data_IF_587802662923
#
_entry.id   IF_587802662923
#
_cell.length_a   1.000
_cell.length_b   1.000
_cell.length_c   1.000
_cell.angle_alpha   90.00
_cell.angle_beta   90.00
_cell.angle_gamma   90.00
#
_symmetry.space_group_name_H-M   'P 1'
#
loop_
_entity.id
_entity.type
_entity.pdbx_description
1 polymer ?
#
# COMPACT_ATOMS: atom_id res chain seq x y z
N UNK A 1 -19.72 -35.24 -35.84
CA UNK A 1 -20.20 -34.50 -36.62
C UNK A 1 -19.42 -32.76 -36.60
N UNK A 2 -17.95 -32.72 -37.05
CA UNK A 2 -17.04 -31.68 -37.26
C UNK A 2 -17.32 -30.92 -38.30
N UNK A 3 -18.83 -30.53 -38.99
CA UNK A 3 -18.95 -30.04 -39.92
C UNK A 3 -19.56 -28.62 -39.87
N UNK A 4 -19.76 -27.97 -38.40
CA UNK A 4 -19.55 -26.18 -38.78
C UNK A 4 -18.14 -26.07 -38.66
N UNK A 5 -17.40 -26.42 -39.74
CA UNK A 5 -16.37 -25.74 -40.72
C UNK A 5 -16.59 -24.57 -41.14
N UNK A 6 -16.26 -23.34 -40.47
CA UNK A 6 -16.09 -22.01 -41.00
C UNK A 6 -15.86 -22.01 -42.35
N UNK A 7 -16.75 -22.04 -43.30
CA UNK A 7 -16.46 -22.07 -44.95
C UNK A 7 -15.46 -21.14 -45.69
N UNK A 8 -14.84 -19.75 -45.00
CA UNK A 8 -14.37 -19.02 -45.09
C UNK A 8 -13.05 -18.42 -44.72
N UNK A 9 -12.41 -19.42 -45.07
CA UNK A 9 -10.93 -19.13 -44.92
C UNK A 9 -10.02 -18.04 -45.44
N UNK A 10 -9.49 -17.31 -44.89
CA UNK A 10 -8.97 -16.03 -45.26
C UNK A 10 -7.20 -16.37 -45.30
N UNK A 11 -6.29 -15.66 -45.51
CA UNK A 11 -5.27 -15.60 -45.94
C UNK A 11 -4.67 -15.30 -44.29
N UNK A 12 -5.11 -14.75 -43.64
CA UNK A 12 -4.76 -14.38 -42.17
C UNK A 12 -5.27 -15.54 -41.38
N UNK A 13 -5.85 -16.41 -41.93
CA UNK A 13 -6.53 -17.33 -40.90
C UNK A 13 -5.85 -18.57 -40.64
N UNK A 14 -5.43 -18.69 -42.16
CA UNK A 14 -4.12 -19.82 -42.60
C UNK A 14 -3.26 -19.76 -42.14
N UNK A 15 -2.41 -18.78 -41.91
CA UNK A 15 -1.49 -18.06 -41.06
C UNK A 15 -1.66 -18.64 -39.58
N UNK A 16 -2.48 -18.73 -39.10
CA UNK A 16 -2.92 -18.35 -37.20
C UNK A 16 -3.02 -20.19 -37.57
N UNK A 17 -3.85 -20.97 -38.04
CA UNK A 17 -4.15 -22.23 -38.47
C UNK A 17 -3.49 -23.61 -39.25
N UNK A 18 -2.30 -22.59 -39.67
CA UNK A 18 -1.35 -23.30 -40.75
C UNK A 18 -0.92 -23.80 -39.45
N UNK A 19 0.09 -25.16 -39.85
CA UNK A 19 1.28 -25.66 -39.21
C UNK A 19 0.91 -25.54 -37.50
N UNK A 20 -0.09 -26.20 -36.82
CA UNK A 20 -0.51 -26.04 -35.30
C UNK A 20 0.47 -26.59 -34.45
N UNK A 21 0.86 -25.85 -33.45
CA UNK A 21 1.72 -26.20 -32.37
C UNK A 21 1.21 -26.52 -31.56
N UNK A 22 -0.25 -26.00 -31.29
CA UNK A 22 -1.02 -26.33 -29.67
C UNK A 22 -2.46 -26.86 -30.20
N UNK A 23 -2.95 -27.53 -29.77
CA UNK A 23 -4.39 -27.39 -28.73
C UNK A 23 -5.12 -27.15 -27.56
N UNK A 24 -5.85 -26.71 -28.26
CA UNK A 24 -6.53 -26.37 -26.67
C UNK A 24 -7.37 -27.43 -25.81
N UNK A 25 -7.43 -28.28 -26.78
CA UNK A 25 -7.89 -29.80 -25.71
C UNK A 25 -7.28 -30.67 -25.37
N UNK A 26 -5.78 -30.42 -25.18
CA UNK A 26 -4.84 -30.96 -24.37
C UNK A 26 -3.52 -30.06 -23.90
N UNK A 27 -3.56 -30.26 -22.54
CA UNK A 27 -2.86 -29.76 -21.58
C UNK A 27 -1.38 -30.25 -21.86
N UNK A 28 -0.29 -29.77 -22.82
CA UNK A 28 1.15 -30.22 -22.53
C UNK A 28 2.38 -29.89 -21.34
N UNK A 29 2.61 -30.68 -20.92
CA UNK A 29 3.25 -30.67 -19.61
C UNK A 29 4.88 -30.85 -20.30
N UNK A 30 5.43 -29.67 -20.09
CA UNK A 30 6.93 -29.93 -19.90
C UNK A 30 7.45 -30.10 -18.82
N UNK A 31 8.49 -30.86 -19.27
CA UNK A 31 9.92 -31.72 -18.38
C UNK A 31 10.77 -30.14 -17.84
N UNK A 32 10.65 -30.62 -16.16
CA UNK A 32 11.26 -29.18 -15.30
C UNK A 32 12.46 -30.38 -14.30
N UNK A 33 12.99 -29.58 -13.68
CA UNK A 33 13.97 -29.66 -12.63
C UNK A 33 13.19 -29.98 -11.12
N UNK A 34 13.38 -30.91 -10.34
CA UNK A 34 12.87 -30.79 -9.20
C UNK A 34 13.26 -29.82 -8.05
N UNK A 35 12.60 -29.33 -7.04
CA UNK A 35 13.27 -28.40 -6.55
C UNK A 35 12.49 -28.76 -4.99
N UNK A 36 12.83 -28.28 -4.09
CA UNK A 36 12.16 -27.83 -2.54
C UNK A 36 12.37 -26.16 -2.10
N UNK A 37 11.38 -25.91 -1.24
CA UNK A 37 11.36 -24.58 -0.25
C UNK A 37 11.51 -25.01 1.14
N UNK A 38 12.29 -24.16 1.65
CA UNK A 38 11.96 -24.41 3.40
C UNK A 38 12.24 -22.80 3.68
N UNK A 39 11.72 -22.31 4.94
CA UNK A 39 11.67 -20.95 5.36
C UNK A 39 12.72 -21.37 6.91
N UNK A 40 13.92 -20.78 6.80
CA UNK A 40 14.19 -21.02 8.55
C UNK A 40 14.94 -19.68 8.91
N UNK A 41 14.29 -19.10 9.99
CA UNK A 41 15.57 -18.42 10.88
C UNK A 41 16.42 -17.95 10.89
N UNK A 42 17.29 -16.67 10.90
CA UNK A 42 18.33 -16.81 10.59
C UNK A 42 18.47 -15.49 11.76
N UNK A 43 19.84 -15.75 12.49
CA UNK A 43 20.15 -14.63 13.50
C UNK A 43 20.30 -13.55 13.45
N UNK A 44 19.83 -12.42 14.42
CA UNK A 44 20.50 -10.84 14.42
C UNK A 44 21.17 -10.92 15.29
N UNK A 45 22.12 -10.20 14.76
CA UNK A 45 23.70 -9.78 15.47
C UNK A 45 23.45 -8.30 15.66
N UNK A 46 23.59 -7.99 17.01
CA UNK A 46 23.19 -6.51 17.37
C UNK A 46 21.50 -6.53 18.30
N UNK A 47 21.28 -5.28 18.05
CA UNK A 47 20.24 -5.48 18.63
C UNK A 47 18.38 -6.41 17.87
N UNK A 48 17.74 -6.70 18.34
CA UNK A 48 16.74 -7.62 17.80
C UNK A 48 15.32 -6.87 18.29
N UNK A 49 15.25 -6.09 19.75
CA UNK A 49 14.51 -5.44 20.32
C UNK A 49 14.48 -4.01 20.01
N UNK A 50 13.42 -3.34 19.31
CA UNK A 50 12.69 -2.57 19.49
C UNK A 50 12.92 -1.36 20.61
N UNK A 51 13.46 -0.36 20.75
CA UNK A 51 13.80 0.86 21.76
C UNK A 51 13.38 1.89 21.52
N UNK A 52 13.31 3.17 22.10
CA UNK A 52 12.96 4.63 21.79
C UNK A 52 13.75 5.41 21.32
N UNK A 53 15.09 4.78 21.21
CA UNK A 53 16.06 5.28 20.56
C UNK A 53 16.23 4.49 19.16
N UNK A 54 17.03 4.66 17.97
CA UNK A 54 17.38 3.94 16.50
C UNK A 54 18.54 2.66 17.06
N UNK A 55 18.25 1.97 16.89
CA UNK A 55 19.33 1.08 16.62
C UNK A 55 19.64 0.28 15.23
N UNK A 56 20.49 -0.46 15.15
CA UNK A 56 20.56 -1.29 13.89
C UNK A 56 21.03 -2.80 14.84
N UNK A 57 20.60 -3.87 14.13
CA UNK A 57 21.38 -5.22 13.58
C UNK A 57 21.83 -5.14 12.41
N UNK A 58 22.45 -6.42 12.51
CA UNK A 58 23.08 -7.00 11.52
C UNK A 58 23.02 -8.26 11.29
N UNK A 59 21.97 -9.18 10.15
CA UNK A 59 22.21 -10.44 9.75
C UNK A 59 23.13 -11.10 8.91
N UNK A 60 24.26 -12.29 9.01
CA UNK A 60 24.55 -12.76 8.02
C UNK A 60 23.27 -13.80 7.46
N UNK A 61 23.22 -13.74 6.15
CA UNK A 61 22.55 -15.00 5.42
C UNK A 61 23.27 -16.42 5.80
N UNK A 62 22.59 -17.40 6.32
CA UNK A 62 23.49 -18.84 5.97
C UNK A 62 23.52 -19.42 5.25
N UNK A 63 24.00 -20.31 4.76
CA UNK A 63 24.09 -21.06 3.75
C UNK A 63 23.23 -22.21 3.64
N UNK A 64 21.94 -22.40 4.30
CA UNK A 64 21.25 -23.41 4.59
C UNK A 64 20.87 -24.28 2.97
N UNK A 65 20.28 -23.32 1.94
CA UNK A 65 20.03 -24.10 0.92
C UNK A 65 21.09 -23.29 -0.61
N UNK A 66 20.52 -23.45 -1.37
CA UNK A 66 21.15 -23.02 -3.02
C UNK A 66 20.98 -22.09 -3.30
N UNK A 67 19.56 -21.63 -2.93
CA UNK A 67 19.18 -19.89 -3.78
C UNK A 67 18.36 -19.31 -2.67
N UNK A 68 18.48 -17.98 -2.47
CA UNK A 68 17.37 -17.36 -1.29
C UNK A 68 16.76 -16.76 -2.31
N UNK A 69 15.56 -16.73 -2.06
CA UNK A 69 14.03 -16.27 -2.71
C UNK A 69 13.35 -15.08 -2.03
N UNK A 70 13.07 -15.81 -0.64
CA UNK A 70 12.74 -14.26 -0.20
C UNK A 70 13.09 -14.57 1.08
N UNK A 71 13.03 -12.53 1.82
CA UNK A 71 13.30 -12.48 3.13
C UNK A 71 11.91 -11.69 3.18
N UNK A 72 12.20 -12.22 4.77
CA UNK A 72 11.04 -11.09 5.85
C UNK A 72 10.78 -11.18 6.65
N UNK A 73 10.69 -10.09 7.55
CA UNK A 73 10.61 -9.74 9.27
C UNK A 73 9.31 -10.32 9.53
N UNK A 74 9.40 -10.83 11.04
CA UNK A 74 8.33 -10.98 11.90
C UNK A 74 8.43 -10.64 13.22
N UNK A 75 7.18 -10.19 13.66
CA UNK A 75 7.10 -10.10 15.27
C UNK A 75 5.85 -10.45 15.78
N UNK A 76 5.68 -10.98 16.67
CA UNK A 76 4.88 -11.47 17.55
C UNK A 76 4.21 -10.69 19.06
N UNK A 77 5.01 -9.54 19.17
CA UNK A 77 4.60 -8.92 19.75
C UNK A 77 3.37 -7.98 20.00
N UNK A 78 2.45 -7.54 20.84
CA UNK A 78 1.28 -7.27 20.78
C UNK A 78 1.33 -5.65 20.56
N UNK A 79 0.37 -4.78 20.29
CA UNK A 79 0.61 -3.45 20.33
C UNK A 79 0.92 -2.71 18.99
N UNK A 80 1.52 -3.38 18.45
CA UNK A 80 2.21 -2.65 16.91
C UNK A 80 1.15 -2.55 15.95
N UNK A 81 1.32 -1.19 15.51
CA UNK A 81 0.04 -0.03 15.33
C UNK A 81 0.31 0.44 13.40
N UNK A 82 1.68 0.28 13.60
CA UNK A 82 2.92 0.78 12.28
C UNK A 82 3.66 -0.52 12.15
N UNK A 83 3.47 -1.10 11.51
CA UNK A 83 4.88 -2.25 11.12
C UNK A 83 5.32 -2.36 10.35
N UNK A 84 5.41 -1.58 9.38
CA UNK A 84 5.77 -1.23 7.86
C UNK A 84 7.14 0.19 8.40
N UNK A 85 6.64 0.84 9.53
CA UNK A 85 7.89 1.35 10.33
C UNK A 85 8.69 0.92 11.34
N UNK A 86 8.96 -0.69 11.10
CA UNK A 86 10.07 -1.09 12.13
C UNK A 86 11.02 -1.22 11.37
N UNK A 87 11.26 -1.69 10.14
CA UNK A 87 12.67 -1.44 9.06
C UNK A 87 12.49 0.33 9.47
N UNK A 88 13.55 1.43 9.18
CA UNK A 88 13.86 2.56 8.78
C UNK A 88 14.67 2.65 7.27
N UNK A 89 15.71 1.55 7.37
CA UNK A 89 16.80 1.32 6.37
C UNK A 89 16.68 -0.13 7.09
N UNK A 90 16.80 -0.76 5.29
CA UNK A 90 17.70 -1.92 5.10
C UNK A 90 19.10 -1.92 3.72
N UNK A 91 19.59 -2.36 4.16
CA UNK A 91 20.79 -2.29 3.11
C UNK A 91 21.15 -3.91 3.06
N UNK A 92 21.51 -4.23 1.53
CA UNK A 92 22.23 -5.92 1.66
C UNK A 92 23.58 -5.63 1.07
N UNK A 93 24.73 -6.55 1.76
CA UNK A 93 26.01 -6.20 1.43
C UNK A 93 26.44 -7.69 0.83
N UNK A 94 27.12 -8.08 -0.23
CA UNK A 94 27.85 -8.69 -0.75
C UNK A 94 29.02 -9.09 -0.60
N UNK A 95 30.16 -9.54 0.18
CA UNK A 95 31.40 -9.54 -0.44
C UNK A 95 31.79 -8.39 0.57
N UNK A 96 30.79 -8.04 1.40
CA UNK A 96 31.33 -6.33 1.93
C UNK A 96 30.89 -5.09 1.07
N UNK A 97 30.72 -5.47 0.17
CA UNK A 97 30.37 -4.30 -1.12
C UNK A 97 27.97 -3.95 -0.46
N UNK A 98 28.23 -3.02 -0.75
CA UNK A 98 26.25 -2.41 -0.64
C UNK A 98 26.85 -2.75 -2.14
N UNK A 99 24.62 -3.62 -2.25
CA UNK A 99 24.86 -3.50 -3.29
C UNK A 99 23.23 -2.90 -3.66
N UNK A 100 22.42 -2.49 -2.68
CA UNK A 100 21.16 -2.24 -2.41
C UNK A 100 20.65 -1.56 -0.85
N UNK A 101 20.23 -0.96 -0.74
CA UNK A 101 19.77 0.14 0.03
C UNK A 101 18.07 0.26 -0.04
N UNK A 102 17.17 0.23 1.14
CA UNK A 102 16.00 0.48 1.16
C UNK A 102 15.54 1.38 1.99
N UNK A 103 14.67 2.42 1.79
CA UNK A 103 14.18 3.30 3.22
C UNK A 103 12.90 3.04 3.42
N UNK A 104 12.61 3.05 4.50
CA UNK A 104 10.96 3.06 5.18
C UNK A 104 9.75 3.04 3.92
N UNK A 105 10.06 4.74 3.69
CA UNK A 105 9.22 5.50 2.41
C UNK A 105 9.29 4.83 1.03
N UNK A 106 10.84 4.53 0.53
CA UNK A 106 10.84 3.86 -0.90
C UNK A 106 9.82 1.83 -0.51
N UNK A 107 9.85 1.39 0.57
CA UNK A 107 9.20 0.32 1.01
C UNK A 107 7.72 0.79 0.74
N UNK A 108 7.21 1.26 1.40
CA UNK A 108 6.05 1.97 1.90
C UNK A 108 5.16 2.60 0.15
N UNK A 109 6.26 3.31 -0.45
CA UNK A 109 5.47 3.69 -1.77
C UNK A 109 5.71 2.77 -3.06
N UNK A 110 6.47 1.92 -2.93
CA UNK A 110 6.81 0.54 -3.73
C UNK A 110 5.09 -0.16 -3.41
N UNK A 111 5.16 -0.57 -2.22
CA UNK A 111 4.19 -1.23 -2.00
C UNK A 111 3.07 -0.81 -2.75
N UNK A 112 2.59 0.63 -2.70
CA UNK A 112 1.42 0.90 -3.18
C UNK A 112 1.21 0.96 -4.65
N UNK A 113 2.47 1.15 -5.29
CA UNK A 113 2.52 0.80 -6.41
C UNK A 113 2.45 -0.19 -7.19
N UNK A 114 2.76 -1.30 -6.77
CA UNK A 114 3.06 -2.93 -6.85
C UNK A 114 2.01 -3.71 -6.64
N UNK A 115 1.23 -3.41 -5.19
CA UNK A 115 0.39 -4.36 -4.98
C UNK A 115 -1.17 -3.85 -5.72
N UNK A 116 -1.59 -5.26 -6.04
CA UNK A 116 -3.24 -4.77 -6.57
C UNK A 116 -4.00 -5.05 -5.45
N UNK A 117 -4.86 -4.17 -5.99
CA UNK A 117 -6.17 -3.58 -5.08
C UNK A 117 -6.64 -4.90 -4.11
N UNK A 118 -6.78 -5.62 -4.87
CA UNK A 118 -7.30 -7.27 -4.04
C UNK A 118 -6.86 -7.64 -3.17
N UNK A 119 -5.07 -7.40 -2.54
CA UNK A 119 -3.93 -7.89 -1.73
C UNK A 119 -3.55 -6.25 -1.17
N UNK A 120 -4.26 -5.70 -1.34
CA UNK A 120 -3.54 -4.28 -0.56
C UNK A 120 -4.01 -4.19 0.74
N UNK A 121 -5.33 -4.52 0.87
CA UNK A 121 -5.75 -4.71 2.57
C UNK A 121 -4.99 -5.76 3.21
N UNK A 122 -5.12 -6.92 2.79
CA UNK A 122 -3.90 -8.17 3.11
C UNK A 122 -2.92 -7.63 3.57
N UNK A 123 -2.02 -7.05 2.47
CA UNK A 123 -0.99 -6.59 3.21
C UNK A 123 -1.03 -5.58 4.35
N UNK A 124 -1.63 -4.69 4.49
CA UNK A 124 -1.92 -3.84 5.56
C UNK A 124 -2.31 -4.52 6.58
N UNK A 125 -2.78 -5.46 6.57
CA UNK A 125 -3.06 -6.40 7.74
C UNK A 125 -1.72 -7.03 7.88
N UNK A 126 -1.06 -7.72 7.00
CA UNK A 126 0.37 -8.33 7.40
C UNK A 126 0.97 -7.82 8.29
N UNK A 127 1.33 -6.44 7.80
CA UNK A 127 1.88 -4.94 8.58
C UNK A 127 1.14 -4.71 9.78
N UNK A 128 0.50 -5.36 9.94
CA UNK A 128 -0.20 -4.41 11.18
C UNK A 128 -0.88 -2.75 11.00
N UNK A 129 -0.58 -2.60 9.73
CA UNK A 129 -1.02 -1.30 9.92
C UNK A 129 -2.69 -0.71 9.41
N UNK A 130 -3.83 -2.00 10.08
CA UNK A 130 -4.77 -1.79 10.00
C UNK A 130 -5.29 -0.78 11.14
N UNK A 131 -5.93 0.47 11.03
CA UNK A 131 -6.74 1.06 11.91
C UNK A 131 -6.50 2.06 12.85
N UNK A 132 -6.51 2.75 12.80
CA UNK A 132 -6.37 3.91 13.58
C UNK A 132 -6.63 3.51 15.32
N UNK A 133 -7.09 2.52 15.23
CA UNK A 133 -8.08 2.40 16.66
C UNK A 133 -7.62 1.40 17.72
N UNK A 134 -5.99 1.00 17.71
CA UNK A 134 -4.76 0.56 18.57
C UNK A 134 -5.44 -0.60 18.65
N UNK A 135 -6.71 -1.69 18.39
CA UNK A 135 -6.66 -3.01 18.27
C UNK A 135 -6.56 -3.68 17.38
N UNK A 136 -4.98 -4.21 16.81
CA UNK A 136 -4.86 -4.87 15.81
C UNK A 136 -5.12 -6.58 15.87
N UNK A 137 -6.07 -6.84 15.45
CA UNK A 137 -6.65 -8.44 15.69
C UNK A 137 -5.63 -9.16 14.93
N UNK A 138 -4.30 -8.58 14.47
CA UNK A 138 -3.53 -9.28 14.08
C UNK A 138 -2.39 -10.18 15.76
N UNK A 139 -2.17 -10.74 15.45
CA UNK A 139 -1.42 -11.60 17.07
C UNK A 139 0.11 -11.75 16.71
N UNK A 140 1.06 -11.44 14.57
CA UNK A 140 2.13 -11.78 14.26
C UNK A 140 2.12 -10.48 12.84
N UNK A 141 3.00 -10.00 12.69
CA UNK A 141 3.39 -9.11 11.57
C UNK A 141 4.48 -9.94 11.12
N UNK A 142 4.29 -9.37 9.48
CA UNK A 142 4.84 -9.59 8.60
C UNK A 142 5.19 -8.85 7.68
N UNK A 143 6.54 -8.29 7.36
CA UNK A 143 7.38 -7.28 6.73
C UNK A 143 8.19 -8.09 5.30
N UNK A 144 7.48 -8.14 4.48
CA UNK A 144 8.91 -8.67 3.65
C UNK A 144 9.46 -7.60 2.91
N UNK A 145 10.73 -8.29 2.32
CA UNK A 145 11.50 -7.67 1.80
C UNK A 145 11.78 -7.17 0.46
N UNK A 146 12.44 -6.18 0.11
CA UNK A 146 11.28 -5.61 -1.78
C UNK A 146 12.62 -5.78 -2.64
N UNK A 147 13.92 -6.57 -1.98
CA UNK A 147 15.02 -6.54 -2.95
C UNK A 147 14.73 -7.31 -4.40
N UNK A 148 15.86 -7.54 -5.49
CA UNK A 148 15.30 -7.73 -6.52
C UNK A 148 15.02 -8.94 -6.57
N UNK A 149 16.02 -10.08 -5.92
CA UNK A 149 15.98 -11.67 -5.81
C UNK A 149 14.23 -12.35 -4.86
N UNK A 150 13.57 -11.24 -4.35
CA UNK A 150 12.57 -11.16 -4.04
C UNK A 150 11.27 -10.59 -4.06
N UNK A 151 11.68 -10.48 -5.97
CA UNK A 151 10.07 -9.80 -6.51
C UNK A 151 10.01 -10.83 -7.65
N UNK A 152 10.88 -11.55 -8.32
CA UNK A 152 10.92 -12.55 -9.25
C UNK A 152 11.84 -14.26 -8.84
N UNK A 153 11.23 -14.91 -8.75
CA UNK A 153 11.68 -16.20 -8.62
C UNK A 153 12.99 -17.01 -9.13
N UNK A 154 12.78 -16.20 -10.54
CA UNK A 154 14.10 -16.16 -11.64
C UNK A 154 15.32 -15.45 -11.19
N UNK A 155 15.24 -14.48 -10.74
CA UNK A 155 16.37 -13.82 -9.82
C UNK A 155 16.61 -14.06 -8.37
N UNK A 156 16.42 -15.11 -7.86
CA UNK A 156 16.77 -15.70 -6.99
C UNK A 156 18.65 -15.82 -6.67
N UNK A 157 18.94 -15.17 -5.13
CA UNK A 157 20.01 -14.66 -5.22
C UNK A 157 20.82 -16.45 -5.14
N UNK A 158 21.82 -16.52 -5.70
CA UNK A 158 22.69 -17.86 -6.16
C UNK A 158 23.66 -18.15 -4.85
N UNK A 159 23.15 -18.49 -3.96
CA UNK A 159 23.83 -18.53 -2.30
C UNK A 159 25.08 -19.69 -3.20
N UNK A 160 24.70 -20.86 -3.66
CA UNK A 160 26.10 -21.66 -4.03
C UNK A 160 26.97 -21.06 -4.82
N UNK A 161 26.92 -20.16 -5.62
CA UNK A 161 27.78 -19.59 -6.23
C UNK A 161 28.58 -18.59 -5.75
N UNK A 162 28.04 -17.56 -4.50
CA UNK A 162 28.94 -17.09 -3.95
C UNK A 162 29.45 -17.59 -2.86
N UNK A 163 30.31 -18.42 -3.24
CA UNK A 163 30.82 -19.48 -1.70
C UNK A 163 31.90 -18.66 -0.98
N UNK A 164 32.43 -17.78 -1.61
CA UNK A 164 33.86 -16.80 -1.08
C UNK A 164 33.25 -15.47 -0.72
N UNK A 165 32.06 -15.20 -0.31
CA UNK A 165 31.20 -14.02 -0.27
C UNK A 165 30.30 -14.34 0.46
N UNK A 166 30.13 -13.42 1.82
CA UNK A 166 29.49 -13.36 2.46
C UNK A 166 27.80 -12.98 2.57
N UNK A 167 27.02 -13.01 2.29
CA UNK A 167 25.62 -12.07 2.28
C UNK A 167 24.81 -11.49 3.67
N UNK A 168 25.09 -10.29 3.69
CA UNK A 168 24.49 -9.42 4.52
C UNK A 168 23.55 -8.70 4.41
N UNK A 169 22.23 -8.71 5.50
CA UNK A 169 21.51 -7.54 5.77
C UNK A 169 21.75 -6.69 7.18
N UNK A 170 21.73 -5.52 6.54
CA UNK A 170 22.31 -4.80 7.82
C UNK A 170 20.71 -4.06 7.72
N UNK A 171 20.30 -3.46 9.20
CA UNK A 171 19.29 -3.03 8.96
C UNK A 171 19.47 -1.95 10.31
N UNK A 172 18.65 -0.17 10.11
CA UNK A 172 18.51 0.46 10.56
C UNK A 172 16.84 0.53 11.16
N UNK A 173 16.82 0.21 12.75
CA UNK A 173 15.49 0.01 13.16
C UNK A 173 14.49 1.20 13.17
N UNK A 174 13.35 1.27 13.32
CA UNK A 174 12.50 2.51 13.17
C UNK A 174 12.80 2.57 14.97
N UNK A 175 11.74 3.69 15.55
CA UNK A 175 11.85 3.53 17.21
C UNK A 175 10.54 3.14 17.53
N UNK A 176 10.47 2.47 19.22
CA UNK A 176 9.24 1.56 19.37
C UNK A 176 7.94 2.74 19.58
N UNK A 177 8.78 3.36 19.55
CA UNK A 177 7.63 4.92 19.52
C UNK A 177 6.49 5.21 18.26
N UNK A 178 7.78 4.94 17.11
CA UNK A 178 6.88 5.11 15.72
C UNK A 178 6.18 3.71 15.75
N UNK A 179 6.60 2.95 15.79
CA UNK A 179 5.74 1.58 15.62
C UNK A 179 4.95 1.06 17.12
N UNK A 180 4.93 1.47 18.09
CA UNK A 180 3.58 1.19 19.11
C UNK A 180 3.98 0.77 19.83
N UNK A 181 5.30 -0.22 19.58
CA UNK A 181 5.58 -1.37 20.53
C UNK A 181 7.11 -1.61 20.78
N UNK A 182 7.53 -1.87 21.89
CA UNK A 182 9.46 -2.52 21.95
C UNK A 182 9.08 -3.97 21.30
N UNK A 183 9.23 -4.13 20.06
CA UNK A 183 8.65 -5.07 19.26
C UNK A 183 10.18 -6.03 19.32
N UNK A 184 9.76 -7.32 19.45
CA UNK A 184 10.77 -8.72 19.63
C UNK A 184 10.96 -8.63 18.19
N UNK A 185 12.08 -8.74 17.16
CA UNK A 185 11.72 -8.68 15.90
C UNK A 185 13.05 -10.09 15.45
N UNK A 186 12.07 -11.16 14.40
CA UNK A 186 12.71 -12.44 14.04
C UNK A 186 12.95 -12.01 12.34
N UNK A 187 13.99 -12.62 12.13
CA UNK A 187 14.49 -12.65 10.26
C UNK A 187 14.49 -13.95 9.82
N UNK A 188 13.45 -14.21 8.70
CA UNK A 188 13.17 -15.26 8.34
C UNK A 188 13.83 -14.88 6.74
N UNK A 189 14.20 -16.22 6.15
CA UNK A 189 14.71 -16.67 4.53
C UNK A 189 14.19 -17.52 4.47
N UNK A 190 13.22 -17.30 3.00
CA UNK A 190 13.23 -19.06 2.07
C UNK A 190 14.58 -19.29 1.07
N UNK A 191 15.09 -20.53 1.35
CA UNK A 191 15.37 -21.42 0.86
C UNK A 191 15.28 -21.69 -0.07
N UNK A 192 15.56 -21.96 -1.42
CA UNK A 192 15.14 -22.88 -2.58
C UNK A 192 16.60 -24.20 -2.57
N UNK A 193 16.31 -25.57 -2.30
CA UNK A 193 17.21 -26.45 -2.90
C UNK A 193 17.06 -27.01 -4.07
N UNK A 194 17.89 -27.24 -4.83
CA UNK A 194 18.09 -27.26 -6.50
C UNK A 194 18.10 -28.90 -6.81
N UNK A 195 17.64 -29.55 -7.58
CA UNK A 195 18.58 -31.17 -8.00
C UNK A 195 19.98 -31.17 -8.16
N UNK A 196 20.54 -32.17 -8.51
CA UNK A 196 21.65 -32.16 -8.16
C UNK A 196 23.35 -31.69 -9.74
N UNK A 197 22.16 -31.60 -10.62
CA UNK A 197 22.42 -31.40 -12.31
C UNK A 197 22.29 -29.99 -12.13
N UNK A 198 21.19 -29.60 -11.47
CA UNK A 198 20.84 -27.73 -11.53
C UNK A 198 21.77 -26.91 -10.76
N UNK A 199 21.96 -27.92 -9.60
CA UNK A 199 22.55 -27.27 -8.44
C UNK A 199 24.61 -27.63 -8.98
N UNK A 200 24.73 -28.27 -9.76
CA UNK A 200 26.26 -27.81 -10.78
C UNK A 200 26.66 -27.02 -11.28
N UNK A 201 25.24 -27.08 -12.51
CA UNK A 201 25.20 -25.64 -13.25
C UNK A 201 25.26 -24.30 -12.61
N UNK A 202 24.96 -24.09 -11.15
CA UNK A 202 24.84 -22.73 -10.67
C UNK A 202 26.60 -22.76 -10.06
N UNK A 203 26.61 -23.71 -9.42
CA UNK A 203 28.13 -23.67 -8.75
C UNK A 203 29.36 -23.33 -9.49
N UNK A 204 29.40 -23.93 -11.16
CA UNK A 204 30.36 -23.84 -12.00
C UNK A 204 30.19 -22.75 -12.93
N UNK A 205 28.99 -22.83 -13.72
CA UNK A 205 28.86 -21.96 -14.85
C UNK A 205 28.83 -20.15 -14.18
N UNK A 206 29.37 -19.22 -14.74
CA UNK A 206 29.01 -17.78 -14.26
C UNK A 206 27.86 -17.39 -14.60
N UNK A 207 27.35 -17.05 -13.76
CA UNK A 207 26.13 -16.09 -13.71
C UNK A 207 25.78 -14.62 -13.60
N UNK A 208 25.00 -14.64 -14.65
CA UNK A 208 24.82 -12.84 -14.56
C UNK A 208 23.23 -12.36 -14.38
N UNK A 209 22.75 -11.77 -13.88
CA UNK A 209 21.52 -11.14 -13.31
C UNK A 209 21.52 -9.88 -13.81
N UNK A 210 20.70 -9.27 -14.40
CA UNK A 210 20.33 -8.17 -14.52
C UNK A 210 19.15 -7.57 -13.18
N UNK A 211 19.67 -6.59 -12.24
CA UNK A 211 19.47 -6.15 -10.91
C UNK A 211 18.84 -4.85 -11.31
N UNK A 212 17.75 -4.50 -10.19
CA UNK A 212 17.36 -3.10 -9.86
C UNK A 212 17.83 -2.39 -8.59
N UNK A 213 18.67 -1.44 -8.71
CA UNK A 213 19.09 -1.33 -7.78
C UNK A 213 18.30 0.40 -7.23
N UNK A 214 18.19 0.42 -5.60
CA UNK A 214 17.61 2.28 -5.49
C UNK A 214 18.75 2.96 -5.44
N UNK A 215 18.59 4.07 -5.65
CA UNK A 215 19.18 5.09 -5.30
C UNK A 215 18.86 6.37 -4.69
N UNK A 216 19.02 6.92 -3.44
CA UNK A 216 18.40 7.63 -2.91
C UNK A 216 18.86 9.16 -2.40
N UNK A 217 18.39 10.01 -2.38
CA UNK A 217 18.63 11.47 -2.12
C UNK A 217 17.50 12.40 -1.13
N UNK A 218 18.05 13.07 -0.13
CA UNK A 218 17.26 13.53 0.90
C UNK A 218 17.88 15.00 0.81
N UNK A 219 16.63 15.92 0.66
CA UNK A 219 16.93 17.04 0.65
C UNK A 219 16.24 18.18 1.98
N UNK A 220 16.65 18.72 3.06
CA UNK A 220 16.72 19.11 4.01
C UNK A 220 15.40 20.38 4.24
N UNK A 221 16.03 20.99 2.71
CA UNK A 221 15.38 22.51 2.31
C UNK A 221 14.08 22.53 1.23
N UNK A 222 12.81 23.35 1.43
CA UNK A 222 12.25 23.34 0.59
C UNK A 222 12.98 24.03 -0.40
N UNK A 223 13.30 23.80 -1.93
CA UNK A 223 13.88 24.62 -3.16
C UNK A 223 12.80 24.27 -4.45
N UNK A 224 13.04 25.25 -5.37
CA UNK A 224 12.19 24.99 -6.52
C UNK A 224 12.59 24.47 -7.87
N UNK A 225 14.46 24.22 -7.55
CA UNK A 225 15.09 23.34 -8.20
C UNK A 225 16.31 22.18 -7.55
N UNK A 226 15.78 20.99 -7.96
CA UNK A 226 16.73 19.86 -7.17
C UNK A 226 17.79 19.27 -8.01
N UNK A 227 18.77 19.19 -7.85
CA UNK A 227 20.23 18.54 -8.75
C UNK A 227 20.68 17.55 -8.38
N UNK A 228 20.26 15.78 -9.38
CA UNK A 228 20.26 14.53 -8.72
C UNK A 228 21.82 14.38 -9.73
N UNK A 229 22.63 13.42 -8.55
CA UNK A 229 23.76 12.85 -9.39
C UNK A 229 23.51 11.30 -8.81
N UNK A 230 22.55 10.64 -9.87
CA UNK A 230 22.74 9.62 -9.75
C UNK A 230 23.14 8.15 -10.89
N UNK A 231 23.94 7.12 -10.73
CA UNK A 231 24.92 6.87 -11.66
C UNK A 231 24.01 5.94 -12.15
N UNK A 232 24.57 5.05 -12.73
CA UNK A 232 23.72 4.09 -13.40
C UNK A 232 22.38 4.47 -14.54
N UNK A 233 21.70 3.71 -15.78
CA UNK A 233 20.67 4.04 -16.36
C UNK A 233 19.95 3.73 -15.08
N UNK A 234 18.67 5.18 -15.16
CA UNK A 234 17.20 5.37 -14.36
C UNK A 234 16.38 4.86 -15.53
N UNK A 235 15.69 3.73 -14.49
CA UNK A 235 14.54 3.05 -14.73
C UNK A 235 13.08 4.27 -14.73
N UNK A 236 13.02 4.64 -13.19
CA UNK A 236 12.06 5.13 -12.82
C UNK A 236 12.61 6.49 -11.91
N UNK A 237 11.65 7.35 -11.59
CA UNK A 237 11.83 8.72 -10.54
C UNK A 237 10.62 8.84 -9.37
N UNK A 238 11.14 8.68 -8.44
CA UNK A 238 10.46 8.58 -7.51
C UNK A 238 10.26 10.01 -6.69
N UNK A 239 9.58 10.81 -6.44
CA UNK A 239 10.13 12.42 -5.14
C UNK A 239 8.31 12.11 -4.36
N UNK A 240 9.19 12.36 -3.43
CA UNK A 240 8.15 12.42 -2.25
C UNK A 240 8.52 13.40 -1.14
N UNK A 241 7.43 14.31 -0.51
CA UNK A 241 7.66 14.96 0.53
C UNK A 241 7.34 14.81 1.97
N UNK A 242 7.63 15.05 2.86
CA UNK A 242 7.24 14.83 4.69
C UNK A 242 5.96 15.97 4.90
N UNK A 243 5.66 16.79 4.39
CA UNK A 243 4.66 18.07 4.05
C UNK A 243 3.92 17.72 2.52
N UNK A 244 3.37 18.35 2.80
CA UNK A 244 2.10 18.72 1.35
C UNK A 244 3.04 19.02 0.42
N UNK A 245 3.14 18.69 -0.71
CA UNK A 245 3.57 19.36 -2.01
C UNK A 245 1.93 20.64 -2.67
N UNK A 246 2.82 21.74 -2.12
CA UNK A 246 1.92 22.66 -2.88
C UNK A 246 1.95 22.69 -4.69
N UNK A 247 3.34 21.87 -5.05
CA UNK A 247 3.90 22.60 -6.49
C UNK A 247 2.47 21.50 -7.43
N UNK A 248 2.15 23.05 -8.36
CA UNK A 248 1.43 22.41 -9.55
C UNK A 248 1.69 22.14 -10.77
N UNK A 249 2.89 21.85 -10.55
CA UNK A 249 3.50 21.78 -12.00
C UNK A 249 4.90 21.03 -11.78
N UNK A 250 5.52 20.35 -12.48
CA UNK A 250 6.64 20.14 -12.62
C UNK A 250 7.74 19.62 -14.03
N UNK A 251 8.88 19.78 -14.13
CA UNK A 251 9.47 19.83 -15.45
C UNK A 251 11.11 19.14 -14.68
N UNK A 252 11.55 18.32 -15.56
CA UNK A 252 13.15 17.54 -15.93
C UNK A 252 13.69 17.85 -16.53
N UNK A 253 14.88 18.30 -16.29
CA UNK A 253 16.37 18.88 -16.95
C UNK A 253 17.05 17.68 -16.99
N UNK A 254 17.89 17.63 -18.66
CA UNK A 254 18.71 16.51 -18.52
C UNK A 254 19.77 17.31 -19.38
N UNK A 255 20.67 17.90 -18.68
CA UNK A 255 22.17 18.26 -18.96
C UNK A 255 21.90 19.98 -19.42
N UNK A 256 21.31 20.34 -18.61
CA UNK A 256 20.41 21.68 -18.35
C UNK A 256 19.19 22.18 -19.43
N UNK A 257 19.09 20.88 -20.16
CA UNK A 257 17.68 21.10 -21.19
C UNK A 257 16.61 20.19 -20.72
N UNK A 258 15.46 20.83 -20.81
CA UNK A 258 14.12 20.52 -20.69
C UNK A 258 13.93 19.23 -21.38
N UNK A 259 13.76 18.25 -21.07
CA UNK A 259 13.47 16.70 -21.34
C UNK A 259 11.61 16.87 -21.96
N UNK A 260 11.06 17.64 -21.23
CA UNK A 260 9.82 18.18 -21.60
C UNK A 260 9.15 19.13 -21.18
N UNK A 261 8.29 19.73 -21.61
CA UNK A 261 7.36 20.30 -21.00
C UNK A 261 6.93 20.24 -19.59
N UNK A 262 6.82 21.73 -18.81
CA UNK A 262 6.42 21.52 -17.48
C UNK A 262 4.64 20.65 -17.49
N UNK A 263 4.80 19.75 -16.98
CA UNK A 263 3.12 18.71 -17.06
C UNK A 263 2.65 19.02 -15.31
N UNK A 264 1.15 19.24 -15.06
CA UNK A 264 0.52 19.54 -13.87
C UNK A 264 1.29 18.41 -12.98
N UNK A 265 0.59 18.34 -11.59
CA UNK A 265 0.25 16.98 -10.30
C UNK A 265 0.21 15.68 -11.06
N UNK A 266 -0.95 16.28 -11.70
CA UNK A 266 -2.28 14.87 -12.25
C UNK A 266 -1.34 14.21 -13.03
N UNK A 267 -0.16 14.24 -13.96
CA UNK A 267 0.05 13.36 -14.74
C UNK A 267 1.22 12.60 -13.96
N UNK A 268 2.25 13.15 -13.06
CA UNK A 268 3.14 12.16 -12.81
C UNK A 268 2.23 11.43 -11.42
N UNK A 269 1.06 11.89 -10.86
CA UNK A 269 0.50 11.13 -9.70
C UNK A 269 -0.47 10.25 -10.17
N UNK A 270 -1.40 9.99 -11.41
CA UNK A 270 -1.98 9.20 -12.11
C UNK A 270 -1.46 8.81 -13.20
N UNK A 271 -1.62 9.61 -14.32
CA UNK A 271 -1.53 9.38 -15.55
C UNK A 271 -0.09 8.09 -15.63
N UNK A 272 1.35 8.01 -15.30
CA UNK A 272 2.43 7.97 -14.90
C UNK A 272 2.30 6.59 -14.32
N UNK A 273 1.87 6.08 -13.11
CA UNK A 273 1.21 5.16 -12.43
C UNK A 273 0.40 4.45 -13.30
N UNK A 274 -0.49 4.92 -13.97
CA UNK A 274 -1.75 4.13 -14.61
C UNK A 274 -1.03 3.31 -15.93
N UNK A 275 0.19 3.94 -16.05
CA UNK A 275 0.33 3.60 -17.87
C UNK A 275 1.66 2.55 -17.38
N UNK A 276 2.28 2.60 -16.24
CA UNK A 276 3.58 1.90 -16.20
C UNK A 276 3.49 0.78 -14.52
N UNK A 277 2.66 1.38 -13.83
CA UNK A 277 2.65 0.42 -12.55
C UNK A 277 1.31 -0.62 -12.52
N UNK A 278 1.30 -1.60 -11.36
CA UNK A 278 0.10 -2.14 -11.35
C UNK A 278 -0.84 -1.47 -10.65
N UNK A 279 -0.65 -0.43 -10.05
CA UNK A 279 -1.77 0.08 -8.93
C UNK A 279 -1.54 1.62 -9.23
N UNK A 280 -2.65 2.65 -8.24
CA UNK A 280 -2.24 3.81 -8.33
C UNK A 280 -2.68 4.29 -7.29
N UNK A 281 -2.18 5.02 -6.17
CA UNK A 281 -2.11 5.09 -5.11
C UNK A 281 -3.66 5.93 -4.74
N UNK A 282 -4.35 5.47 -3.75
CA UNK A 282 -5.46 6.09 -3.36
C UNK A 282 -5.60 7.44 -3.54
N UNK A 283 -4.40 7.80 -2.59
CA UNK A 283 -4.91 9.36 -1.98
C UNK A 283 -4.44 10.18 -2.93
N UNK A 284 -3.96 9.59 -4.51
CA UNK A 284 -3.94 10.38 -5.41
C UNK A 284 -4.99 10.39 -6.95
N UNK A 285 -6.17 9.59 -6.50
CA UNK A 285 -7.64 9.52 -7.13
C UNK A 285 -8.19 10.51 -6.88
N UNK A 286 -9.08 11.37 -7.97
CA UNK A 286 -9.81 12.84 -7.63
C UNK A 286 -11.13 11.91 -7.62
N UNK A 287 -11.19 10.64 -7.08
CA UNK A 287 -12.66 9.94 -7.11
C UNK A 287 -12.38 9.14 -6.31
N UNK A 288 -12.97 8.66 -5.01
CA UNK A 288 -12.78 7.44 -4.57
C UNK A 288 -13.18 6.53 -4.91
N UNK A 289 -12.64 5.47 -4.58
CA UNK A 289 -13.29 4.26 -4.62
C UNK A 289 -14.48 3.77 -4.24
N UNK A 290 -15.83 3.44 -4.92
CA UNK A 290 -16.91 3.13 -4.80
C UNK A 290 -16.97 2.05 -3.94
N UNK A 291 -16.44 2.40 -2.84
CA UNK A 291 -16.68 1.31 -1.61
C UNK A 291 -17.77 2.11 -0.45
N UNK A 292 -18.73 1.59 -0.05
CA UNK A 292 -19.72 2.18 1.36
C UNK A 292 -18.85 1.74 2.19
N UNK A 293 -18.34 2.93 3.00
CA UNK A 293 -17.10 3.52 4.12
C UNK A 293 -18.99 3.30 5.06
N UNK A 294 -18.72 2.35 6.36
CA UNK A 294 -19.47 2.01 7.57
C UNK A 294 -19.09 3.30 8.23
N UNK A 295 -19.78 4.33 8.95
CA UNK A 295 -19.54 5.29 10.44
C UNK A 295 -20.98 4.67 10.68
N UNK A 296 -19.99 5.00 12.52
CA UNK A 296 -21.59 5.22 13.24
C UNK A 296 -21.56 6.16 13.72
N UNK A 297 -22.05 7.05 13.43
CA UNK A 297 -23.22 8.47 14.10
C UNK A 297 -23.89 8.42 15.06
N UNK A 298 -24.54 9.62 16.12
CA UNK A 298 -25.07 9.66 16.78
C UNK A 298 -25.67 10.93 16.31
N UNK A 299 -26.95 10.89 16.27
CA UNK A 299 -28.11 12.15 15.91
C UNK A 299 -27.99 12.98 17.29
N UNK A 300 -27.77 14.53 17.62
CA UNK A 300 -28.03 15.44 17.93
C UNK A 300 -29.29 16.25 17.47
N UNK A 301 -30.10 16.89 18.59
CA UNK A 301 -31.22 17.93 18.25
C UNK A 301 -30.38 19.53 18.18
N UNK A 302 -29.45 19.44 18.31
CA UNK A 302 -28.95 20.86 18.86
C UNK A 302 -27.36 21.02 17.86
N UNK A 303 -27.36 22.34 17.44
CA UNK A 303 -25.81 23.03 16.95
C UNK A 303 -24.86 22.26 17.79
N UNK A 304 -24.36 21.44 17.75
CA UNK A 304 -23.26 20.90 19.06
C UNK A 304 -22.13 21.30 18.62
N UNK A 305 -21.33 22.43 19.37
CA UNK A 305 -19.94 22.43 18.87
C UNK A 305 -18.91 21.24 19.25
N UNK A 306 -19.68 20.56 20.70
CA UNK A 306 -18.87 19.50 21.02
C UNK A 306 -19.05 17.86 21.23
N UNK A 307 -18.19 17.43 20.24
CA UNK A 307 -18.13 15.83 20.36
C UNK A 307 -17.81 15.18 21.55
N UNK A 308 -18.58 15.47 22.90
CA UNK A 308 -17.77 14.61 24.02
C UNK A 308 -17.92 13.36 24.14
N UNK A 309 -18.19 12.47 23.29
CA UNK A 309 -18.50 11.27 23.93
C UNK A 309 -17.49 10.32 22.48
N UNK A 310 -16.85 9.08 22.57
CA UNK A 310 -15.82 8.09 21.27
C UNK A 310 -16.55 8.05 20.38
N UNK A 311 -17.85 9.14 19.98
CA UNK A 311 -18.36 8.73 18.71
C UNK A 311 -17.54 9.35 18.20
N UNK A 312 -17.45 8.86 16.68
CA UNK A 312 -16.62 9.09 15.48
C UNK A 312 -17.16 10.05 14.31
N UNK A 313 -18.50 10.42 14.59
CA UNK A 313 -19.18 11.22 14.04
C UNK A 313 -20.00 11.76 14.89
N UNK A 314 -20.54 13.17 14.57
CA UNK A 314 -22.26 13.65 14.52
C UNK A 314 -22.95 14.09 13.63
N UNK A 315 -24.28 14.03 13.89
CA UNK A 315 -25.79 14.10 12.62
C UNK A 315 -26.20 15.41 13.41
N UNK A 316 -26.09 16.62 12.68
CA UNK A 316 -27.08 17.61 13.39
C UNK A 316 -28.33 17.57 12.07
N UNK A 317 -29.78 17.50 12.32
CA UNK A 317 -30.46 17.53 11.06
C UNK A 317 -31.27 19.01 11.31
N UNK A 318 -30.90 19.56 10.20
CA UNK A 318 -31.94 21.44 10.49
C UNK A 318 -33.48 21.40 10.39
N UNK A 319 -33.68 21.94 11.56
CA UNK A 319 -35.40 22.44 11.80
C UNK A 319 -36.44 22.18 10.39
N UNK A 320 -35.63 22.25 9.24
CA UNK A 320 -36.48 22.01 7.83
C UNK A 320 -36.27 20.50 7.48
N UNK A 321 -36.18 19.70 8.20
CA UNK A 321 -35.53 18.33 8.17
C UNK A 321 -35.14 18.05 6.41
N UNK A 322 -34.77 19.27 5.79
CA UNK A 322 -34.30 18.77 4.74
C UNK A 322 -32.71 19.11 4.21
N UNK A 323 -31.99 19.38 5.36
CA UNK A 323 -30.65 19.77 5.28
C UNK A 323 -29.90 19.65 6.71
N UNK A 324 -28.85 19.72 7.19
CA UNK A 324 -28.21 19.22 8.26
C UNK A 324 -26.49 19.52 7.86
N UNK A 325 -25.61 19.10 9.03
CA UNK A 325 -24.48 18.71 9.26
C UNK A 325 -24.17 17.88 10.07
N UNK A 326 -22.96 17.47 9.50
CA UNK A 326 -22.53 16.22 10.00
C UNK A 326 -21.16 16.75 9.83
N UNK A 327 -20.35 16.27 11.52
CA UNK A 327 -19.44 16.99 11.99
C UNK A 327 -18.47 15.68 12.46
N UNK A 328 -17.59 15.51 11.44
CA UNK A 328 -16.21 14.12 12.07
C UNK A 328 -15.33 14.80 12.74
N UNK A 329 -14.78 14.15 13.02
CA UNK A 329 -12.98 13.76 14.26
C UNK A 329 -11.91 13.89 12.98
N UNK A 330 -10.66 14.46 13.40
CA UNK A 330 -10.00 14.87 12.90
C UNK A 330 -8.89 13.29 12.33
N UNK A 331 -9.05 12.63 13.53
CA UNK A 331 -8.36 11.38 13.38
C UNK A 331 -9.24 10.29 12.38
N UNK A 332 -10.33 10.34 12.10
CA UNK A 332 -11.03 9.54 11.43
C UNK A 332 -11.42 9.65 9.80
N UNK A 333 -11.89 8.50 9.46
CA UNK A 333 -12.56 8.93 7.96
C UNK A 333 -13.04 9.15 7.12
N UNK A 334 -13.07 10.56 8.09
CA UNK A 334 -13.62 12.19 7.42
C UNK A 334 -12.93 12.91 6.34
N UNK A 335 -11.39 12.24 6.11
CA UNK A 335 -10.90 12.81 5.08
C UNK A 335 -11.55 11.81 3.29
N UNK A 336 -11.95 10.91 3.79
CA UNK A 336 -12.71 10.38 2.92
C UNK A 336 -13.61 10.60 2.11
N UNK A 337 -14.63 11.78 2.51
CA UNK A 337 -16.00 12.29 2.42
C UNK A 337 -15.14 13.73 1.89
N UNK A 338 -15.92 14.00 0.14
CA UNK A 338 -15.77 15.20 -0.57
C UNK A 338 -17.05 16.13 -0.84
N UNK A 339 -16.65 16.91 -0.90
CA UNK A 339 -18.34 17.80 -1.60
C UNK A 339 -18.54 17.15 -3.10
N UNK A 340 -19.94 17.00 -2.97
CA UNK A 340 -20.47 16.03 -4.40
C UNK A 340 -20.83 14.59 -3.61
N UNK A 341 -19.91 14.12 -2.81
CA UNK A 341 -20.56 12.65 -2.36
C UNK A 341 -21.67 12.60 -1.59
N UNK A 342 -22.40 11.13 -1.80
CA UNK A 342 -23.63 10.45 -2.07
C UNK A 342 -23.51 10.11 -0.38
N UNK A 343 -24.14 10.44 0.61
CA UNK A 343 -24.02 9.45 2.02
C UNK A 343 -25.46 8.75 2.33
N UNK A 344 -25.21 7.72 2.23
CA UNK A 344 -26.88 6.74 2.74
C UNK A 344 -26.68 6.81 4.10
N UNK A 345 -27.55 7.24 4.97
CA UNK A 345 -27.89 7.14 6.68
C UNK A 345 -29.04 6.27 6.70
N UNK A 346 -28.66 5.38 7.49
CA UNK A 346 -30.06 4.16 7.95
C UNK A 346 -29.55 4.21 9.78
N UNK A 347 -30.61 3.70 10.14
CA UNK A 347 -30.48 2.82 11.55
C UNK A 347 -30.15 1.37 11.45
N UNK A 348 -29.08 1.31 12.19
CA UNK A 348 -28.93 -0.34 12.47
C UNK A 348 -30.08 -0.88 12.35
N UNK A 349 -31.15 -0.44 13.42
CA UNK A 349 -32.31 -1.61 14.02
C UNK A 349 -33.53 -1.28 12.88
N UNK A 350 -33.12 -0.59 12.42
CA UNK A 350 -34.71 -0.20 11.44
C UNK A 350 -33.94 -0.07 9.73
N UNK A 351 -33.99 -0.67 9.13
CA UNK A 351 -33.27 -1.00 7.52
C UNK A 351 -34.14 0.39 6.64
N UNK A 352 -35.45 0.41 7.22
CA UNK A 352 -36.82 1.47 6.44
C UNK A 352 -36.73 2.21 6.49
N UNK A 353 -35.79 2.59 7.67
CA UNK A 353 -35.36 4.25 7.79
C UNK A 353 -34.05 4.66 7.29
N UNK A 354 -34.21 4.98 5.87
CA UNK A 354 -32.86 4.94 5.00
C UNK A 354 -33.18 6.62 4.47
N UNK A 355 -32.27 7.62 4.84
CA UNK A 355 -31.95 8.50 3.91
C UNK A 355 -31.37 8.92 3.39
N UNK A 356 -31.27 9.55 2.13
CA UNK A 356 -30.04 9.50 0.86
C UNK A 356 -29.94 11.09 0.42
N UNK A 357 -28.53 11.60 1.33
CA UNK A 357 -27.97 13.11 1.61
C UNK A 357 -26.96 12.89 0.68
N UNK A 358 -26.89 14.53 -0.24
CA UNK A 358 -25.86 14.98 -0.76
C UNK A 358 -24.73 16.20 0.05
N UNK A 359 -23.37 15.56 0.30
CA UNK A 359 -22.71 16.46 0.78
C UNK A 359 -22.46 18.23 -0.42
N UNK A 360 -22.99 19.02 0.45
CA UNK A 360 -22.80 20.41 -0.28
C UNK A 360 -21.41 21.62 -0.15
N UNK A 361 -21.01 21.56 1.23
CA UNK A 361 -20.20 22.25 1.39
C UNK A 361 -19.45 21.75 2.60
N UNK A 362 -17.79 21.82 2.49
CA UNK A 362 -16.86 21.15 3.50
C UNK A 362 -16.17 22.33 4.40
N UNK A 363 -16.01 22.76 5.53
CA UNK A 363 -15.52 23.53 6.24
C UNK A 363 -14.54 22.47 7.39
N UNK A 364 -13.86 23.44 7.67
CA UNK A 364 -12.46 22.88 8.72
C UNK A 364 -12.98 23.76 10.32
N UNK A 365 -13.43 22.91 10.94
CA UNK A 365 -14.15 23.57 12.18
C UNK A 365 -13.17 22.95 13.63
N UNK A 366 -13.17 24.22 14.50
CA UNK A 366 -12.34 24.29 15.81
C UNK A 366 -13.24 23.58 16.70
N UNK A 367 -13.02 21.85 17.52
CA UNK A 367 -13.79 21.51 18.28
C UNK A 367 -13.01 21.54 19.43
N UNK A 368 -13.82 22.48 20.55
CA UNK A 368 -13.35 22.35 21.73
C UNK A 368 -13.32 21.76 23.18
N UNK A 369 -13.35 20.41 22.87
CA UNK A 369 -12.99 19.20 23.58
C UNK A 369 -11.85 18.73 22.92
N UNK A 370 -10.53 18.76 24.12
CA UNK A 370 -9.28 18.15 23.71
C UNK A 370 -8.41 19.04 22.41
N UNK A 371 -8.54 19.81 22.15
CA UNK A 371 -7.50 21.03 20.96
C UNK A 371 -7.81 20.19 19.28
N UNK A 372 -8.50 19.14 19.55
CA UNK A 372 -8.77 18.49 18.49
C UNK A 372 -9.39 19.13 17.20
N UNK A 373 -9.21 19.12 15.93
CA UNK A 373 -9.58 19.70 14.40
C UNK A 373 -10.52 18.99 13.93
N UNK A 374 -11.70 19.28 14.28
CA UNK A 374 -12.76 18.02 12.96
C UNK A 374 -13.11 19.43 11.81
N UNK A 375 -13.60 18.56 10.73
CA UNK A 375 -14.46 18.72 9.04
C UNK A 375 -15.58 18.71 10.03
N UNK A 376 -16.25 20.04 9.27
CA UNK A 376 -17.74 19.71 8.83
C UNK A 376 -17.74 19.51 7.39
N UNK A 377 -18.96 19.10 7.05
CA UNK A 377 -19.89 18.98 6.10
C UNK A 377 -21.46 19.08 6.40
N UNK A 378 -21.64 20.34 5.46
CA UNK A 378 -23.19 20.22 5.22
C UNK A 378 -23.50 19.55 4.13
N UNK A 379 -24.83 19.50 3.97
CA UNK A 379 -25.53 18.17 3.56
C UNK A 379 -27.10 18.73 2.99
N UNK A 380 -27.23 18.38 1.80
CA UNK A 380 -28.92 18.52 1.51
C UNK A 380 -29.41 16.88 0.75
N UNK A 381 -30.69 16.83 1.36
CA UNK A 381 -31.94 15.88 1.17
C UNK A 381 -31.97 15.45 -0.54
N UNK A 382 -31.49 14.14 -1.02
CA UNK A 382 -31.90 13.83 -1.93
C UNK A 382 -32.97 12.38 -1.89
N UNK A 383 -33.22 11.96 -0.93
CA UNK A 383 -34.29 10.77 -1.11
C UNK A 383 -34.46 10.50 0.31
N UNK A 384 -35.64 10.36 0.80
CA UNK A 384 -36.11 9.28 1.97
C UNK A 384 -36.84 7.91 1.74
N UNK A 385 -36.46 6.99 2.48
CA UNK A 385 -37.36 5.89 2.38
C UNK A 385 -38.78 5.55 2.38
N UNK A 386 -39.18 6.93 3.27
CA UNK A 386 -40.56 7.20 3.23
C UNK A 386 -41.00 7.81 2.60
N UNK A 387 -42.26 8.37 2.37
CA UNK A 387 -42.68 9.22 1.37
C UNK A 387 -42.97 10.25 1.81
N UNK A 388 -42.46 10.82 3.23
CA UNK A 388 -42.83 11.77 4.03
C UNK A 388 -41.90 13.56 3.89
N UNK A 389 -41.41 13.48 2.35
CA UNK A 389 -40.83 14.52 1.93
C UNK A 389 -39.68 15.49 3.16
N UNK A 390 -39.38 14.53 4.18
CA UNK A 390 -38.45 15.19 5.40
C UNK A 390 -37.77 13.72 5.83
N UNK A 391 -36.58 14.12 6.12
CA UNK A 391 -35.33 12.82 6.97
C UNK A 391 -36.26 12.16 7.53
N UNK A 392 -36.43 11.03 7.03
CA UNK A 392 -36.81 9.85 8.19
C UNK A 392 -35.77 9.46 9.33
N UNK A 393 -35.18 10.41 10.23
CA UNK A 393 -34.12 9.98 10.84
C UNK A 393 -34.69 9.81 12.38
N UNK A 394 -34.83 8.37 12.98
CA UNK A 394 -35.12 7.85 14.35
C UNK A 394 -34.49 8.76 15.09
N UNK A 395 -35.06 7.96 16.71
CA UNK A 395 -35.12 9.36 17.35
C UNK A 395 -33.65 10.18 17.89
N UNK A 396 -33.42 10.75 18.73
CA UNK A 396 -32.37 11.23 19.61
C UNK A 396 -31.71 10.55 20.57
N UNK A 397 -30.30 10.30 20.26
CA UNK A 397 -29.01 9.48 20.80
C UNK A 397 -29.12 8.20 20.02
N UNK A 398 -29.95 7.80 19.13
CA UNK A 398 -29.93 6.61 18.38
C UNK A 398 -28.76 6.37 17.23
N UNK A 399 -28.18 4.89 17.28
CA UNK A 399 -26.72 4.74 16.80
C UNK A 399 -27.07 4.59 15.01
N UNK A 400 -26.84 5.77 14.04
CA UNK A 400 -26.96 5.55 12.99
C UNK A 400 -25.67 5.01 12.18
N UNK A 401 -25.80 4.18 11.37
CA UNK A 401 -25.10 3.82 10.04
C UNK A 401 -24.74 4.74 8.92
N UNK A 402 -23.53 5.12 8.19
CA UNK A 402 -23.82 6.10 7.32
C UNK A 402 -22.88 5.75 6.49
N UNK A 403 -23.38 5.29 5.12
CA UNK A 403 -22.33 4.53 4.16
C UNK A 403 -22.04 5.72 3.41
N UNK A 404 -20.68 5.85 2.88
CA UNK A 404 -20.28 7.26 1.66
C UNK A 404 -20.44 6.45 0.45
N UNK A 405 -21.24 6.99 -0.54
CA UNK A 405 -21.14 6.16 -1.82
C UNK A 405 -20.72 7.62 -3.12
N UNK A 406 -19.20 7.48 -3.05
CA UNK A 406 -18.60 8.34 -3.88
C UNK A 406 -19.03 8.61 -5.59
N UNK A 407 -19.47 9.99 -5.97
CA UNK A 407 -20.01 10.18 -7.41
C UNK A 407 -18.63 9.86 -7.92
#
# INVERSE_FOLDING_TARGET
GGLLQLVAIGSQDNFITGNPQITFFKTIYRRHTNFSTEVIEQFIHGTSILDTSTKSGEAIISRNGDLLRKVYISSDTSGITMGDKIINKVRILIGGEKIDEHTCEWMQLWNELTCPETKSIGLKSLQGCIGSSGTTGVSEVHIPLLFWFCRNTGLALPLIALQYHDVKLVFDWGTSTEVGAAAEIKLWCEYVYLDTDERRRFAQMPQEYLIEQVQYKEEGTSKLSYTFAFNHPVKELFWTSENSITTESATIKLNGRDRFRAQKKEYFQIHQPYDNHTSIPRQNLPVGLNRPITLTATRQETTATDITDNTKCKIVIDADGLSGTILFRNDVDGMLVDVGDTLIIYDADHKDHTTVVRITEREAVNVTVDADTGIRYSFSMIFTGRNTGVMDVPHNEDTLQLNVVKE
#
